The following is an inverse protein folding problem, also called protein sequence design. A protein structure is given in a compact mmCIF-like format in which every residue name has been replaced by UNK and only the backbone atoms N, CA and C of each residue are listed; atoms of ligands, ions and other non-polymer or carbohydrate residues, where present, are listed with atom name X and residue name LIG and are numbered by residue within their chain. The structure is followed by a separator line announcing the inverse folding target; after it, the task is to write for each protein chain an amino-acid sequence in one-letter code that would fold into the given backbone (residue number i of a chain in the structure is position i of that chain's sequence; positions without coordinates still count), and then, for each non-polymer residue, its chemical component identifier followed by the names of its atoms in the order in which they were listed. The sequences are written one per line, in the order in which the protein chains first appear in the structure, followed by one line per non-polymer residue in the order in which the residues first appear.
data_IF_297854574847
#
_entry.id   IF_297854574847
#
_cell.length_a   1.000
_cell.length_b   1.000
_cell.length_c   1.000
_cell.angle_alpha   90.00
_cell.angle_beta   90.00
_cell.angle_gamma   90.00
#
_symmetry.space_group_name_H-M   'P 1'
#
loop_
_entity.id
_entity.type
_entity.pdbx_description
1 polymer ?
#
# COMPACT_ATOMS: atom_id res chain seq x y z
N UNK A 1 8.56 -1.31 31.33
CA UNK A 1 8.29 -0.45 30.18
C UNK A 1 8.18 -1.94 28.62
N UNK A 2 7.26 -1.44 27.91
CA UNK A 2 6.88 -2.68 26.93
C UNK A 2 7.48 -2.10 25.48
N UNK A 3 8.04 -3.42 24.96
CA UNK A 3 9.24 -3.74 24.30
C UNK A 3 8.22 -3.10 22.95
N UNK A 4 8.72 -2.05 22.34
CA UNK A 4 7.73 -1.70 20.87
C UNK A 4 8.61 -2.37 19.76
N UNK A 5 7.97 -2.71 18.82
CA UNK A 5 8.00 -3.56 17.61
C UNK A 5 8.80 -2.57 16.47
N UNK A 6 9.71 -2.71 15.74
CA UNK A 6 9.95 -2.15 14.32
C UNK A 6 8.97 -1.28 13.85
N UNK A 7 7.68 -1.71 13.21
CA UNK A 7 6.47 -0.52 12.65
C UNK A 7 5.90 -0.23 13.93
N UNK A 8 6.25 -0.28 15.03
CA UNK A 8 5.33 0.66 15.97
C UNK A 8 6.56 1.72 16.18
N UNK A 9 7.91 1.78 16.28
CA UNK A 9 8.67 3.20 16.37
C UNK A 9 8.31 3.68 14.74
N UNK A 10 8.36 2.69 13.93
CA UNK A 10 8.61 3.89 12.62
C UNK A 10 7.30 4.30 12.67
N UNK A 11 6.14 4.10 12.83
CA UNK A 11 4.11 4.71 12.89
C UNK A 11 4.95 6.38 13.51
N UNK A 12 5.37 5.70 14.81
CA UNK A 12 5.79 7.01 15.34
C UNK A 12 6.83 7.96 14.83
N UNK A 13 7.71 8.30 14.64
CA UNK A 13 8.76 8.69 14.01
C UNK A 13 8.21 9.35 12.70
N UNK A 14 7.66 8.64 11.47
CA UNK A 14 7.01 9.02 10.45
C UNK A 14 5.59 10.02 10.95
N UNK A 15 5.15 9.37 11.69
CA UNK A 15 4.32 10.92 12.22
C UNK A 15 4.31 12.02 12.73
N UNK A 16 5.81 12.12 13.57
CA UNK A 16 6.73 12.72 13.95
C UNK A 16 7.43 13.83 12.90
N UNK A 17 7.73 13.36 11.65
CA UNK A 17 8.23 13.97 10.63
C UNK A 17 7.11 14.21 9.66
N UNK A 18 6.28 14.10 9.75
CA UNK A 18 4.90 14.32 9.33
C UNK A 18 3.73 15.43 10.13
N UNK A 19 4.51 15.92 11.22
CA UNK A 19 3.46 16.60 11.93
C UNK A 19 2.41 16.64 12.35
N UNK A 20 2.00 15.18 11.92
CA UNK A 20 0.92 14.66 12.67
C UNK A 20 0.59 13.94 14.29
N UNK A 21 2.03 14.50 15.09
CA UNK A 21 2.11 14.09 16.26
C UNK A 21 3.11 14.98 16.37
N UNK A 22 2.61 16.01 17.73
CA UNK A 22 3.54 17.13 18.28
C UNK A 22 4.40 16.28 19.34
N UNK A 23 5.90 16.54 19.00
CA UNK A 23 6.92 16.35 19.94
C UNK A 23 7.75 17.61 20.79
N UNK A 24 8.06 17.45 22.00
CA UNK A 24 8.42 18.11 22.80
C UNK A 24 9.73 18.60 22.37
N UNK A 25 10.79 17.99 21.71
CA UNK A 25 12.07 18.86 20.74
C UNK A 25 11.59 19.27 20.00
N UNK A 26 12.75 19.77 18.76
CA UNK A 26 13.09 19.90 17.71
C UNK A 26 13.26 18.26 17.23
N UNK A 27 12.98 18.14 15.72
CA UNK A 27 13.52 16.68 15.22
C UNK A 27 14.21 16.90 14.26
N UNK A 28 15.07 17.80 14.02
CA UNK A 28 16.17 17.76 13.35
C UNK A 28 17.27 16.98 13.09
N UNK A 29 17.45 16.56 14.22
CA UNK A 29 18.88 15.90 14.62
C UNK A 29 18.73 14.17 15.33
N UNK A 30 19.65 12.94 14.94
CA UNK A 30 19.05 12.00 15.01
C UNK A 30 18.58 11.31 16.44
N UNK A 31 19.26 12.10 17.23
CA UNK A 31 19.05 12.43 19.03
C UNK A 31 18.05 12.60 19.60
N UNK A 32 17.38 13.46 19.12
CA UNK A 32 16.40 14.70 18.85
C UNK A 32 14.97 13.86 18.55
N UNK A 33 15.14 13.17 17.55
CA UNK A 33 14.28 12.43 16.89
C UNK A 33 13.82 11.24 17.85
N UNK A 34 14.99 10.41 18.10
CA UNK A 34 14.82 9.18 18.89
C UNK A 34 14.16 9.62 20.31
N UNK A 35 13.92 10.40 21.12
CA UNK A 35 13.34 11.48 21.73
C UNK A 35 12.19 11.40 22.15
N UNK A 36 11.94 12.15 20.46
CA UNK A 36 10.56 12.55 19.78
C UNK A 36 9.29 11.59 20.06
N UNK A 37 10.29 9.99 19.33
CA UNK A 37 9.50 8.65 18.93
C UNK A 37 9.28 8.08 19.85
N UNK A 38 10.44 8.07 21.45
CA UNK A 38 10.21 7.74 22.90
C UNK A 38 9.12 8.38 23.30
N UNK A 39 8.88 9.64 23.30
CA UNK A 39 7.69 10.55 23.77
C UNK A 39 6.63 9.81 23.06
N UNK A 40 6.44 9.58 21.77
CA UNK A 40 5.12 9.28 21.39
C UNK A 40 4.78 8.25 21.46
N UNK A 41 5.73 7.42 21.59
CA UNK A 41 5.48 5.79 22.03
C UNK A 41 4.74 5.61 23.03
N UNK A 42 5.55 6.16 24.29
CA UNK A 42 4.73 6.48 25.79
C UNK A 42 4.00 7.11 25.69
N UNK A 43 3.07 8.40 24.63
CA UNK A 43 1.85 8.39 24.93
C UNK A 43 0.58 7.77 24.74
N UNK A 44 0.75 6.90 23.16
CA UNK A 44 0.28 5.98 22.81
C UNK A 44 0.23 4.86 23.60
N UNK A 45 1.00 4.16 24.91
CA UNK A 45 0.86 3.43 25.65
C UNK A 45 0.04 3.87 26.90
N UNK A 46 -1.00 5.25 26.97
CA UNK A 46 -1.74 5.85 28.03
C UNK A 46 -1.06 6.29 29.07
N UNK A 47 0.47 6.93 28.63
CA UNK A 47 1.17 7.06 30.23
C UNK A 47 1.38 8.61 29.84
N UNK A 48 0.94 9.46 30.74
CA UNK A 48 1.28 10.76 30.56
C UNK A 48 1.86 11.24 31.72
N UNK A 49 2.90 11.85 31.43
CA UNK A 49 4.15 12.49 32.29
C UNK A 49 4.94 13.88 31.65
N UNK A 50 4.34 14.52 33.13
CA UNK A 50 4.53 16.11 33.43
C UNK A 50 5.87 16.38 32.76
N UNK A 51 5.97 17.62 31.79
CA UNK A 51 7.37 18.16 31.04
C UNK A 51 8.36 18.54 32.10
N UNK A 52 9.06 18.02 32.06
CA UNK A 52 10.40 18.58 33.08
C UNK A 52 10.87 17.16 34.24
N UNK A 53 10.07 16.46 34.19
CA UNK A 53 10.73 15.22 35.07
C UNK A 53 12.10 14.64 34.19
N UNK A 54 13.53 14.65 35.41
CA UNK A 54 14.43 14.23 35.58
C UNK A 54 13.92 12.58 35.18
N UNK A 55 14.72 12.03 34.17
CA UNK A 55 14.17 11.02 33.42
C UNK A 55 13.31 11.17 32.02
N UNK A 56 13.49 11.97 30.78
CA UNK A 56 13.34 11.64 29.69
C UNK A 56 13.11 10.32 28.81
N UNK A 57 12.23 10.51 28.31
CA UNK A 57 11.64 9.37 27.41
C UNK A 57 12.60 8.83 26.81
N UNK A 58 13.22 7.59 26.74
CA UNK A 58 14.47 7.34 25.76
C UNK A 58 14.18 5.40 25.37
N UNK A 59 14.20 5.78 24.35
CA UNK A 59 14.18 4.30 23.60
C UNK A 59 15.63 3.83 24.15
N UNK A 60 15.12 2.18 25.07
CA UNK A 60 16.51 1.78 25.65
C UNK A 60 16.97 0.08 25.14
N UNK A 61 17.19 -0.27 25.19
CA UNK A 61 18.18 -1.51 24.42
C UNK A 61 17.78 -2.44 23.27
N UNK A 62 16.83 -3.00 23.08
CA UNK A 62 16.77 -3.03 21.66
C UNK A 62 16.04 -2.16 20.90
N UNK A 63 14.67 -1.20 21.87
CA UNK A 63 14.29 0.05 21.02
C UNK A 63 15.48 0.70 20.34
N UNK A 64 16.38 0.94 20.85
CA UNK A 64 17.83 1.59 20.42
C UNK A 64 18.01 1.43 19.15
N UNK A 65 18.34 0.42 18.87
CA UNK A 65 19.10 -0.57 18.09
C UNK A 65 17.88 -0.66 16.70
N UNK A 66 16.19 -0.45 17.20
CA UNK A 66 15.28 -1.25 16.09
C UNK A 66 15.19 0.60 15.35
N UNK A 67 15.37 1.44 16.59
CA UNK A 67 15.40 3.00 15.67
C UNK A 67 16.51 3.19 15.22
N UNK A 68 17.97 2.97 15.25
CA UNK A 68 19.04 2.81 14.40
C UNK A 68 19.02 2.70 13.18
N UNK A 69 18.31 1.31 12.89
CA UNK A 69 18.01 0.80 11.57
C UNK A 69 17.52 1.39 11.16
N UNK A 70 15.75 1.70 11.81
CA UNK A 70 14.98 2.42 11.10
C UNK A 70 15.65 3.57 10.92
N UNK A 71 16.61 4.92 10.92
CA UNK A 71 16.78 6.19 10.65
C UNK A 71 17.30 5.75 9.59
N UNK A 72 18.61 4.83 9.12
CA UNK A 72 19.09 4.19 8.29
C UNK A 72 18.42 3.77 7.01
N UNK A 73 16.96 3.11 7.55
CA UNK A 73 15.78 2.64 6.37
C UNK A 73 14.80 3.83 5.69
N UNK A 74 14.86 4.67 6.36
CA UNK A 74 14.23 6.22 6.30
C UNK A 74 15.25 7.06 4.90
N UNK A 75 16.30 6.83 5.46
CA UNK A 75 17.50 7.04 4.51
C UNK A 75 17.68 6.47 3.24
N UNK A 76 17.63 5.20 3.24
CA UNK A 76 18.09 4.06 2.25
C UNK A 76 16.64 4.17 1.34
N UNK A 77 15.53 4.66 1.88
CA UNK A 77 14.61 5.21 1.50
C UNK A 77 14.36 6.12 0.28
N UNK A 78 15.12 6.89 1.04
CA UNK A 78 15.44 8.42 0.13
C UNK A 78 14.21 9.18 0.84
N UNK A 79 13.43 9.08 2.14
CA UNK A 79 12.74 9.87 3.08
C UNK A 79 13.22 10.89 3.47
N UNK A 80 14.50 10.75 4.20
CA UNK A 80 15.12 11.89 4.83
C UNK A 80 16.47 11.52 4.07
N UNK A 81 17.40 12.46 4.21
CA UNK A 81 18.71 12.80 3.70
C UNK A 81 19.43 13.57 4.99
N UNK A 82 20.83 13.11 4.81
CA UNK A 82 21.52 13.93 5.83
C UNK A 82 21.87 15.00 5.79
N UNK A 83 22.10 16.51 6.73
CA UNK A 83 22.53 17.73 6.96
C UNK A 83 21.08 18.34 6.63
N UNK A 84 20.91 19.21 7.13
CA UNK A 84 19.72 20.08 7.61
C UNK A 84 20.31 21.32 6.44
N UNK A 85 20.91 21.69 6.49
CA UNK A 85 21.66 22.92 5.45
C UNK A 85 22.92 23.50 5.45
N UNK A 86 23.55 23.68 4.63
CA UNK A 86 24.68 24.74 4.66
C UNK A 86 25.35 25.01 5.55
N UNK A 87 25.35 25.45 6.81
CA UNK A 87 25.64 25.57 8.01
C UNK A 87 25.82 24.20 8.92
N UNK A 88 24.96 22.88 8.67
CA UNK A 88 24.31 22.14 9.39
C UNK A 88 24.73 20.56 8.02
N UNK A 89 25.63 20.71 6.96
CA UNK A 89 25.42 19.43 6.12
C UNK A 89 25.81 17.90 6.64
N UNK A 90 26.34 17.90 7.64
CA UNK A 90 26.83 16.23 8.04
C UNK A 90 25.96 15.49 9.15
N UNK A 91 25.56 14.30 9.46
CA UNK A 91 25.44 13.76 10.67
C UNK A 91 25.90 14.20 11.77
N UNK A 92 24.73 14.81 12.93
CA UNK A 92 23.35 13.73 13.46
C UNK A 92 22.42 15.08 12.28
N UNK A 93 22.66 15.92 11.94
CA UNK A 93 21.66 16.49 11.24
C UNK A 93 20.96 16.12 9.99
N UNK A 94 19.69 15.65 9.81
CA UNK A 94 18.61 15.40 8.60
C UNK A 94 17.49 16.39 8.78
N UNK A 95 17.18 16.18 7.45
CA UNK A 95 16.01 16.69 7.23
C UNK A 95 15.28 15.98 6.10
N UNK A 96 13.57 15.68 6.05
CA UNK A 96 13.47 15.39 4.71
C UNK A 96 13.65 15.70 3.84
N UNK A 97 13.65 14.60 2.48
CA UNK A 97 13.96 15.08 1.20
C UNK A 97 12.94 15.93 0.40
N UNK A 98 13.13 15.79 -0.54
CA UNK A 98 11.67 16.16 -1.41
C UNK A 98 11.04 15.53 -1.81
N UNK A 99 11.43 13.82 -1.84
CA UNK A 99 10.88 12.87 -2.30
C UNK A 99 10.04 12.40 -0.91
N UNK A 100 10.61 12.79 0.34
CA UNK A 100 9.55 12.17 1.72
C UNK A 100 8.45 13.21 1.85
N UNK A 101 8.84 14.84 1.74
CA UNK A 101 8.05 15.61 1.99
C UNK A 101 6.97 15.11 0.76
N UNK A 102 6.92 14.76 -0.11
CA UNK A 102 5.78 14.37 -1.16
C UNK A 102 4.70 13.38 -0.46
N UNK A 103 5.58 12.56 -0.03
CA UNK A 103 5.10 11.45 0.59
C UNK A 103 4.18 11.57 1.46
N UNK A 104 4.71 12.68 2.93
CA UNK A 104 4.33 13.07 3.60
C UNK A 104 3.05 13.81 3.49
N UNK A 105 2.99 14.76 3.03
CA UNK A 105 2.31 16.30 2.99
C UNK A 105 0.53 15.61 2.67
N UNK A 106 0.26 14.09 2.71
CA UNK A 106 -1.25 14.37 2.96
C UNK A 106 -2.02 14.72 1.18
N UNK A 107 -1.58 13.88 0.00
CA UNK A 107 -2.42 13.95 -0.61
C UNK A 107 -2.63 12.85 -1.49
N UNK A 108 -1.98 11.87 -1.54
CA UNK A 108 -2.10 10.46 -1.95
C UNK A 108 -3.24 9.56 -0.96
N UNK A 109 -4.32 9.43 -2.23
CA UNK A 109 -5.28 8.26 -1.37
C UNK A 109 -4.20 6.95 -1.28
N UNK A 110 -4.72 6.55 0.07
CA UNK A 110 -3.81 5.37 -0.13
C UNK A 110 -2.61 5.54 0.41
N UNK A 111 -2.21 5.91 1.35
CA UNK A 111 -1.20 6.06 2.40
C UNK A 111 -0.57 4.16 2.75
N UNK A 112 0.89 4.04 2.43
CA UNK A 112 1.07 2.87 3.18
C UNK A 112 2.01 2.78 2.89
N UNK A 113 3.08 1.89 3.57
CA UNK A 113 5.03 1.82 3.45
C UNK A 113 5.38 0.39 3.77
N UNK A 114 4.19 -0.25 4.71
CA UNK A 114 4.79 -1.67 4.94
C UNK A 114 3.49 -2.58 4.62
N UNK A 115 3.95 -4.37 5.04
CA UNK A 115 2.53 -4.74 4.45
C UNK A 115 1.55 -4.36 5.26
N UNK A 116 1.63 -3.90 7.14
CA UNK A 116 0.39 -3.87 8.32
C UNK A 116 0.03 -2.83 7.57
N UNK A 117 0.45 -1.44 7.33
CA UNK A 117 -0.57 -0.36 6.63
C UNK A 117 -0.63 -0.58 5.13
N UNK A 118 -0.61 -1.56 4.67
CA UNK A 118 -1.21 -1.60 3.27
C UNK A 118 -2.38 -2.84 3.88
N UNK A 119 -2.02 -3.62 4.55
CA UNK A 119 -3.47 -4.62 5.17
C UNK A 119 -3.97 -3.71 5.43
N UNK A 120 -3.66 -2.76 6.15
CA UNK A 120 -5.21 -1.79 6.62
C UNK A 120 -5.93 -1.50 6.12
N UNK A 121 -5.08 -0.34 4.91
CA UNK A 121 -5.77 0.57 3.72
C UNK A 121 -6.85 -0.85 2.74
N UNK A 122 -6.30 -1.65 2.15
CA UNK A 122 -6.69 -2.67 1.84
C UNK A 122 -8.04 -3.16 2.91
N UNK A 123 -7.87 -3.53 4.60
CA UNK A 123 -9.28 -3.50 5.05
C UNK A 123 -10.28 -2.90 5.17
N UNK A 124 -9.79 -1.45 5.32
CA UNK A 124 -10.59 -0.32 5.63
C UNK A 124 -11.29 -0.07 4.08
N UNK A 125 -10.70 -0.36 2.80
CA UNK A 125 -11.17 0.06 1.71
C UNK A 125 -12.33 -1.09 1.22
N UNK A 126 -11.84 -2.58 1.59
CA UNK A 126 -12.13 -3.78 1.42
C UNK A 126 -13.21 -4.80 2.37
N UNK A 127 -13.80 -4.19 3.39
CA UNK A 127 -14.06 -5.03 4.62
C UNK A 127 -14.30 -6.46 4.07
N UNK A 128 -14.75 -6.77 3.25
CA UNK A 128 -14.72 -8.52 2.73
C UNK A 128 -13.99 -8.91 1.75
N UNK A 129 -12.54 -8.07 1.56
CA UNK A 129 -11.43 -8.74 1.09
C UNK A 129 -11.11 -10.61 1.26
N UNK A 130 -11.05 -11.21 0.05
CA UNK A 130 -10.86 -12.52 0.27
C UNK A 130 -9.65 -12.82 0.80
N UNK A 131 -9.53 -13.62 1.91
CA UNK A 131 -8.26 -13.90 2.10
C UNK A 131 -7.30 -14.32 1.13
N UNK A 132 -7.35 -15.46 0.46
CA UNK A 132 -6.64 -16.04 -0.72
C UNK A 132 -5.81 -14.70 -1.35
N UNK A 133 -6.79 -13.56 -2.30
CA UNK A 133 -6.58 -12.52 -2.56
C UNK A 133 -5.62 -11.41 -1.42
N UNK A 134 -6.24 -11.44 -0.28
CA UNK A 134 -5.14 -10.75 1.02
C UNK A 134 -3.94 -11.65 0.84
N UNK A 135 -3.97 -12.56 0.87
CA UNK A 135 -2.55 -13.15 1.64
C UNK A 135 -1.66 -12.60 0.18
N UNK A 136 -1.92 -12.71 -0.84
CA UNK A 136 -1.00 -12.79 -2.63
C UNK A 136 -0.78 -10.57 -2.65
N UNK A 137 -1.57 -10.28 -1.52
CA UNK A 137 -1.35 -8.92 -1.76
C UNK A 137 0.01 -8.32 -0.26
N UNK A 138 0.02 -9.12 0.24
CA UNK A 138 0.41 -9.10 1.40
C UNK A 138 2.32 -9.56 1.01
N UNK A 139 2.32 -10.74 -0.37
CA UNK A 139 3.51 -11.30 -0.61
C UNK A 139 4.09 -10.45 -1.41
N UNK A 140 3.09 -9.85 -2.16
CA UNK A 140 3.33 -8.58 -2.93
C UNK A 140 3.70 -7.17 -2.56
N UNK A 141 3.58 -6.53 -1.26
CA UNK A 141 4.72 -6.05 -0.57
C UNK A 141 5.43 -5.93 0.25
N UNK A 142 5.56 -7.27 0.49
CA UNK A 142 6.61 -8.19 0.75
C UNK A 142 7.87 -7.64 -0.34
N UNK A 143 7.21 -8.31 -0.79
CA UNK A 143 8.43 -8.55 -1.87
C UNK A 143 9.00 -7.07 -2.66
N UNK A 144 8.11 -6.32 -2.32
CA UNK A 144 8.42 -4.36 -2.76
C UNK A 144 9.33 -4.16 -2.03
N UNK A 145 9.23 -4.75 -0.37
CA UNK A 145 10.14 -3.75 0.75
C UNK A 145 11.49 -4.46 0.28
N UNK A 146 11.52 -5.67 0.06
CA UNK A 146 12.94 -6.24 0.18
C UNK A 146 13.67 -6.17 -1.30
N UNK A 147 12.95 -5.36 -2.22
CA UNK A 147 13.34 -4.80 -3.66
C UNK A 147 13.25 -5.95 -4.64
N UNK A 148 12.76 -7.04 -4.04
CA UNK A 148 12.04 -8.20 -5.23
C UNK A 148 10.87 -7.81 -5.82
N UNK A 149 11.93 -7.16 -7.15
CA UNK A 149 10.80 -6.21 -7.92
C UNK A 149 9.70 -6.98 -8.94
N UNK A 150 9.98 -8.05 -9.06
CA UNK A 150 9.52 -9.28 -10.36
C UNK A 150 8.59 -9.87 -9.74
N UNK A 151 9.39 -10.22 -8.48
CA UNK A 151 8.34 -11.22 -7.70
C UNK A 151 6.72 -10.67 -6.68
N UNK A 152 7.40 -8.99 -6.88
CA UNK A 152 6.41 -8.13 -6.55
C UNK A 152 5.17 -8.34 -7.24
N UNK A 153 5.62 -7.57 -8.59
CA UNK A 153 4.66 -7.37 -10.09
C UNK A 153 3.80 -8.85 -10.25
N UNK A 154 4.88 -10.07 -9.93
CA UNK A 154 3.59 -11.37 -9.87
C UNK A 154 2.94 -11.68 -8.84
N UNK A 155 3.06 -11.33 -7.90
CA UNK A 155 2.00 -11.92 -6.82
C UNK A 155 1.12 -10.44 -6.95
N UNK A 156 1.04 -9.81 -7.43
CA UNK A 156 0.43 -8.60 -6.93
C UNK A 156 -0.88 -9.20 -8.57
N UNK A 157 -0.32 -9.10 -9.48
CA UNK A 157 -0.95 -9.90 -10.42
C UNK A 157 -2.00 -11.10 -10.24
N UNK A 158 -1.38 -12.20 -9.59
CA UNK A 158 -2.16 -13.19 -9.05
C UNK A 158 -3.01 -12.40 -8.35
N UNK A 159 -3.32 -11.73 -7.38
CA UNK A 159 -4.28 -11.31 -6.28
C UNK A 159 -5.27 -10.42 -7.84
N UNK A 160 -4.88 -9.65 -8.61
CA UNK A 160 -5.50 -9.42 -9.67
C UNK A 160 -6.55 -10.17 -10.30
N UNK A 161 -5.87 -11.08 -10.70
CA UNK A 161 -6.52 -12.19 -11.41
C UNK A 161 -7.41 -13.24 -10.18
N UNK A 162 -6.79 -13.33 -9.32
CA UNK A 162 -7.97 -14.01 -9.10
C UNK A 162 -9.15 -13.28 -7.83
N UNK A 163 -8.92 -11.95 -8.03
CA UNK A 163 -10.14 -10.70 -7.64
C UNK A 163 -11.35 -11.07 -8.78
N UNK A 164 -10.75 -10.91 -10.19
CA UNK A 164 -11.57 -10.91 -10.94
C UNK A 164 -11.99 -11.87 -11.12
N UNK A 165 -11.89 -13.24 -11.03
CA UNK A 165 -11.98 -14.73 -11.19
C UNK A 165 -13.02 -14.94 -10.03
N UNK A 166 -13.15 -14.21 -8.78
CA UNK A 166 -14.00 -14.36 -7.57
C UNK A 166 -15.41 -13.33 -8.51
N UNK A 167 -15.17 -12.12 -8.62
CA UNK A 167 -16.07 -11.88 -9.54
C UNK A 167 -16.91 -12.53 -10.28
N UNK A 168 -16.56 -13.47 -11.48
CA UNK A 168 -17.01 -14.51 -12.49
C UNK A 168 -17.59 -15.44 -11.82
N UNK A 169 -17.15 -15.71 -10.38
CA UNK A 169 -17.79 -16.98 -9.63
C UNK A 169 -19.30 -16.12 -9.54
N UNK A 170 -19.15 -15.35 -8.71
CA UNK A 170 -20.82 -14.82 -8.25
C UNK A 170 -21.58 -14.65 -9.49
N UNK A 171 -21.15 -14.08 -10.81
CA UNK A 171 -21.63 -13.71 -11.74
C UNK A 171 -22.52 -15.08 -12.49
N UNK A 172 -21.49 -16.32 -12.25
CA UNK A 172 -21.42 -17.74 -12.67
C UNK A 172 -23.19 -18.23 -11.58
N UNK A 173 -22.97 -17.92 -10.31
CA UNK A 173 -24.08 -18.15 -9.65
C UNK A 173 -25.19 -17.72 -9.43
N UNK A 174 -25.20 -16.31 -9.95
CA UNK A 174 -26.54 -15.87 -10.51
C UNK A 174 -27.72 -16.06 -11.41
N UNK A 175 -28.71 -16.86 -11.89
CA UNK A 175 -29.04 -17.42 -12.56
C UNK A 175 -29.16 -16.04 -13.56
N UNK A 176 -29.81 -14.98 -13.33
CA UNK A 176 -30.26 -13.25 -14.13
C UNK A 176 -29.06 -13.14 -15.01
N UNK A 177 -27.93 -13.03 -14.44
CA UNK A 177 -26.79 -12.55 -14.95
C UNK A 177 -25.63 -13.69 -15.46
N UNK A 178 -25.74 -15.11 -15.59
CA UNK A 178 -24.94 -16.19 -16.01
C UNK A 178 -25.15 -16.26 -17.13
N UNK A 179 -26.55 -16.02 -17.61
CA UNK A 179 -26.90 -15.99 -19.11
C UNK A 179 -26.04 -15.55 -19.71
N UNK A 180 -26.28 -13.94 -19.70
CA UNK A 180 -25.78 -12.66 -20.19
C UNK A 180 -24.50 -13.30 -20.48
N UNK A 181 -23.79 -13.67 -19.56
CA UNK A 181 -22.24 -13.63 -19.66
C UNK A 181 -21.33 -15.01 -19.68
N UNK A 182 -22.39 -16.09 -20.01
CA UNK A 182 -22.51 -17.12 -20.39
C UNK A 182 -20.81 -17.58 -21.03
N UNK A 183 -20.92 -16.69 -22.42
CA UNK A 183 -19.64 -16.67 -23.06
C UNK A 183 -18.16 -16.33 -22.69
N UNK A 184 -18.30 -15.95 -21.76
CA UNK A 184 -17.17 -15.52 -21.08
C UNK A 184 -16.43 -17.10 -20.11
N UNK A 185 -17.39 -18.22 -19.82
CA UNK A 185 -16.84 -18.97 -18.88
C UNK A 185 -16.44 -19.70 -19.86
N UNK A 186 -16.83 -20.01 -20.90
CA UNK A 186 -16.10 -20.71 -22.04
C UNK A 186 -14.92 -20.10 -22.36
N UNK A 187 -13.94 -19.13 -22.52
CA UNK A 187 -13.01 -18.94 -22.22
C UNK A 187 -11.88 -19.36 -21.96
N UNK A 188 -10.87 -19.43 -22.33
CA UNK A 188 -9.81 -20.84 -21.78
C UNK A 188 -8.56 -19.80 -20.99
N UNK A 189 -8.14 -18.68 -21.62
CA UNK A 189 -7.24 -18.25 -20.90
C UNK A 189 -7.88 -17.05 -20.02
N UNK A 190 -7.24 -16.46 -18.73
CA UNK A 190 -7.70 -15.06 -18.28
C UNK A 190 -8.05 -13.26 -18.95
N UNK A 191 -6.99 -13.72 -19.97
CA UNK A 191 -6.85 -12.52 -21.17
C UNK A 191 -8.18 -12.55 -21.71
N UNK A 192 -8.74 -13.80 -22.06
CA UNK A 192 -9.68 -13.67 -23.56
C UNK A 192 -11.26 -13.92 -22.39
N UNK A 193 -11.09 -14.52 -21.28
CA UNK A 193 -12.02 -13.77 -20.19
C UNK A 193 -12.05 -12.44 -20.16
N UNK A 194 -11.31 -11.45 -19.40
CA UNK A 194 -11.23 -10.14 -19.15
C UNK A 194 -11.41 -9.73 -20.32
N UNK A 195 -11.15 -10.11 -21.64
CA UNK A 195 -11.57 -9.11 -22.78
C UNK A 195 -13.14 -9.35 -23.08
N UNK A 196 -13.76 -11.22 -23.09
CA UNK A 196 -15.01 -11.18 -23.55
C UNK A 196 -15.94 -10.37 -22.49
N UNK A 197 -15.50 -10.59 -20.77
CA UNK A 197 -16.33 -10.05 -20.08
C UNK A 197 -16.20 -7.91 -20.51
N UNK A 198 -15.40 -7.44 -20.64
CA UNK A 198 -15.41 -6.30 -20.97
C UNK A 198 -16.49 -6.05 -22.19
N UNK A 199 -16.21 -6.54 -23.15
CA UNK A 199 -16.61 -6.18 -24.35
C UNK A 199 -18.24 -6.52 -24.17
N UNK A 200 -18.89 -7.52 -23.04
CA UNK A 200 -20.37 -7.33 -22.52
C UNK A 200 -20.66 -6.47 -21.93
N UNK A 201 -20.21 -6.12 -21.03
CA UNK A 201 -19.87 -5.22 -20.40
C UNK A 201 -20.23 -3.94 -20.93
N UNK A 202 -19.60 -3.48 -21.47
CA UNK A 202 -19.73 -2.50 -22.38
C UNK A 202 -20.98 -2.11 -23.10
N UNK A 203 -21.70 -3.39 -23.68
CA UNK A 203 -22.34 -3.72 -24.62
C UNK A 203 -23.89 -3.66 -23.62
N UNK A 204 -23.90 -3.93 -21.90
CA UNK A 204 -25.10 -4.04 -21.21
C UNK A 204 -24.52 -2.29 -20.18
N UNK A 205 -23.65 -1.69 -20.67
CA UNK A 205 -23.98 -0.25 -19.57
C UNK A 205 -24.93 0.13 -19.39
N UNK A 206 -25.94 0.42 -19.88
CA UNK A 206 -26.83 1.00 -19.73
C UNK A 206 -27.51 0.22 -18.92
N UNK A 207 -27.92 -0.58 -18.70
CA UNK A 207 -28.49 -1.05 -17.46
C UNK A 207 -28.00 -1.16 -15.78
N UNK A 208 -26.80 -0.60 -15.72
CA UNK A 208 -25.75 -0.44 -14.44
C UNK A 208 -26.53 0.84 -13.97
N UNK A 209 -26.12 0.83 -12.79
CA UNK A 209 -26.54 2.29 -11.58
C UNK A 209 -25.23 2.96 -12.29
N UNK A 210 -25.49 4.72 -11.48
CA UNK A 210 -24.60 5.60 -12.58
C UNK A 210 -23.17 5.00 -11.92
N UNK A 211 -23.37 5.32 -10.77
CA UNK A 211 -21.87 5.23 -9.87
C UNK A 211 -20.75 3.75 -10.25
N UNK A 212 -21.72 3.00 -10.97
CA UNK A 212 -20.79 1.86 -11.38
C UNK A 212 -20.57 1.76 -12.35
N UNK A 213 -21.01 2.22 -13.64
CA UNK A 213 -20.70 2.78 -14.94
C UNK A 213 -19.12 4.14 -14.96
N UNK A 214 -19.35 4.93 -13.90
CA UNK A 214 -18.04 5.91 -13.34
C UNK A 214 -16.77 4.96 -13.64
N UNK A 215 -15.51 5.37 -14.22
CA UNK A 215 -14.70 5.04 -13.89
C UNK A 215 -14.26 3.59 -14.79
N UNK A 216 -15.11 2.87 -15.10
CA UNK A 216 -15.17 1.10 -15.33
C UNK A 216 -14.13 1.07 -16.47
N UNK A 217 -13.92 2.00 -17.32
CA UNK A 217 -13.21 1.75 -18.46
C UNK A 217 -11.36 1.84 -17.71
N UNK A 218 -11.44 3.06 -16.89
CA UNK A 218 -10.12 2.87 -15.94
C UNK A 218 -9.86 1.94 -15.02
N UNK A 219 -10.87 1.26 -14.65
CA UNK A 219 -10.58 0.04 -13.89
C UNK A 219 -9.94 -0.76 -15.13
N UNK A 220 -10.67 -1.28 -16.04
CA UNK A 220 -10.52 -2.79 -17.19
C UNK A 220 -9.47 -2.59 -17.68
N UNK A 221 -9.52 -1.43 -18.45
CA UNK A 221 -9.25 -1.19 -19.88
C UNK A 221 -7.71 -0.47 -19.06
N UNK A 222 -7.62 0.64 -17.64
CA UNK A 222 -6.36 0.73 -17.24
C UNK A 222 -5.89 0.01 -16.43
N UNK A 223 -5.97 0.09 -15.42
CA UNK A 223 -5.19 -0.24 -14.27
C UNK A 223 -4.73 -2.40 -14.62
N UNK A 224 -6.26 -3.13 -15.09
CA UNK A 224 -5.82 -4.62 -14.52
C UNK A 224 -5.26 -4.85 -16.14
N UNK A 225 -5.09 -3.87 -17.04
CA UNK A 225 -4.47 -4.10 -18.25
C UNK A 225 -2.81 -3.96 -18.13
N UNK A 226 -2.45 -2.79 -17.65
CA UNK A 226 -1.07 -2.19 -17.12
C UNK A 226 -0.39 -3.35 -16.07
N UNK A 227 -1.16 -3.68 -14.82
CA UNK A 227 -0.84 -4.70 -13.90
C UNK A 227 -0.33 -6.30 -14.91
N UNK A 228 -1.30 -6.60 -15.24
CA UNK A 228 -1.51 -8.32 -16.09
C UNK A 228 0.09 -7.81 -17.21
N UNK A 229 0.19 -6.37 -17.45
CA UNK A 229 1.16 -6.40 -18.55
C UNK A 229 2.40 -6.23 -17.97
N UNK A 230 2.91 -5.76 -16.78
CA UNK A 230 3.79 -6.16 -15.48
C UNK A 230 4.50 -7.23 -15.25
N UNK A 231 2.71 -7.91 -14.61
CA UNK A 231 3.23 -9.14 -14.50
C UNK A 231 4.12 -10.15 -15.16
N UNK A 232 2.95 -9.75 -16.56
CA UNK A 232 3.54 -10.92 -17.56
C UNK A 232 5.18 -10.58 -17.88
N UNK A 233 5.79 -9.63 -18.24
CA UNK A 233 6.92 -9.16 -18.18
C UNK A 233 7.33 -9.48 -17.41
N UNK A 234 7.32 -9.81 -16.21
CA UNK A 234 8.30 -10.22 -15.08
C UNK A 234 8.17 -11.69 -14.85
N UNK A 235 7.08 -12.49 -15.17
CA UNK A 235 6.94 -14.25 -15.10
C UNK A 235 7.45 -14.68 -16.46
N UNK A 236 8.14 -13.84 -17.27
CA UNK A 236 8.60 -13.99 -18.75
C UNK A 236 9.79 -13.89 -18.76
N UNK A 237 10.95 -14.90 -19.17
CA UNK A 237 12.36 -13.88 -19.20
C UNK A 237 12.69 -13.05 -19.99
N UNK A 238 11.94 -12.04 -20.20
CA UNK A 238 11.86 -10.69 -21.05
C UNK A 238 13.52 -9.67 -20.55
N UNK A 239 13.98 -9.71 -19.55
CA UNK A 239 14.76 -8.81 -19.22
C UNK A 239 14.51 -7.09 -18.85
N UNK A 240 12.97 -7.34 -19.03
CA UNK A 240 12.07 -6.59 -18.48
C UNK A 240 12.44 -5.71 -17.13
N UNK A 241 12.79 -5.19 -16.48
CA UNK A 241 12.97 -4.62 -14.62
C UNK A 241 11.73 -3.47 -14.91
N UNK A 242 11.01 -4.13 -13.63
CA UNK A 242 10.01 -3.03 -13.52
C UNK A 242 11.10 -2.02 -12.15
N UNK A 243 10.61 -0.66 -12.47
CA UNK A 243 11.21 0.33 -11.16
C UNK A 243 10.50 -0.22 -9.81
N UNK A 244 10.80 0.94 -9.33
CA UNK A 244 10.23 0.47 -7.73
C UNK A 244 9.26 1.37 -7.65
N UNK A 245 9.11 2.74 -8.24
CA UNK A 245 8.36 3.79 -9.04
C UNK A 245 7.12 3.01 -9.39
N UNK A 246 7.57 2.53 -10.56
CA UNK A 246 6.42 1.71 -11.05
C UNK A 246 5.65 0.70 -10.22
N UNK A 247 6.59 -0.13 -9.19
CA UNK A 247 5.68 -0.93 -8.30
C UNK A 247 4.98 -0.67 -7.77
N UNK A 248 5.42 0.66 -7.36
CA UNK A 248 4.70 0.94 -5.94
C UNK A 248 3.74 1.77 -6.38
N UNK A 249 3.71 2.57 -8.01
CA UNK A 249 2.15 2.86 -8.50
C UNK A 249 1.39 1.44 -8.35
N UNK A 250 1.74 0.79 -9.01
CA UNK A 250 0.97 -0.77 -9.22
C UNK A 250 0.23 -1.16 -7.92
N UNK A 251 1.04 -1.20 -6.51
CA UNK A 251 0.26 -1.57 -5.63
C UNK A 251 -0.70 -0.40 -5.38
N UNK A 252 -0.76 0.76 -5.27
CA UNK A 252 -1.77 2.00 -5.20
C UNK A 252 -2.53 1.56 -6.25
N UNK A 253 -2.59 1.16 -7.55
CA UNK A 253 -3.53 1.02 -8.48
C UNK A 253 -4.86 0.05 -7.96
N UNK A 254 -3.91 -1.15 -7.67
CA UNK A 254 -4.68 -2.29 -7.32
C UNK A 254 -6.14 -2.18 -6.35
N UNK A 255 -5.53 -1.27 -5.35
CA UNK A 255 -6.84 -0.85 -4.62
C UNK A 255 -7.95 -0.46 -5.01
N UNK A 256 -8.27 0.71 -5.91
CA UNK A 256 -9.14 1.41 -6.16
C UNK A 256 -10.04 0.45 -7.33
N UNK A 257 -8.73 -0.59 -8.27
CA UNK A 257 -9.41 -1.68 -9.12
C UNK A 257 -10.38 -2.45 -8.25
N UNK A 258 -9.72 -3.10 -6.92
CA UNK A 258 -10.09 -4.52 -6.51
C UNK A 258 -11.81 -3.70 -5.96
N UNK A 259 -11.84 -2.86 -5.34
CA UNK A 259 -12.79 -2.14 -4.66
C UNK A 259 -14.40 -1.79 -5.76
N UNK A 260 -13.76 -1.64 -7.21
CA UNK A 260 -14.65 -1.54 -8.28
C UNK A 260 -14.84 -3.10 -8.41
N UNK A 261 -13.81 -3.98 -8.56
CA UNK A 261 -14.67 -5.19 -8.52
C UNK A 261 -15.61 -5.53 -7.96
N UNK A 262 -15.35 -5.17 -6.12
CA UNK A 262 -16.28 -5.74 -5.31
C UNK A 262 -17.64 -5.27 -4.98
N UNK A 263 -17.65 -4.05 -5.96
CA UNK A 263 -18.96 -3.12 -5.76
C UNK A 263 -19.56 -3.62 -7.26
N UNK A 264 -19.14 -4.85 -8.21
CA UNK A 264 -19.60 -5.01 -9.43
C UNK A 264 -20.14 -6.32 -8.60
N UNK A 265 -19.41 -6.97 -7.98
CA UNK A 265 -19.50 -8.47 -7.11
C UNK A 265 -20.95 -8.10 -6.45
N UNK A 266 -21.32 -7.15 -5.47
CA UNK A 266 -22.20 -7.05 -4.72
C UNK A 266 -23.55 -6.65 -5.90
N UNK A 267 -23.20 -5.81 -6.78
CA UNK A 267 -24.43 -5.57 -7.92
C UNK A 267 -24.48 -7.16 -8.69
N UNK A 268 -23.96 -8.13 -8.82
CA UNK A 268 -24.51 -9.38 -9.62
C UNK A 268 -25.06 -10.46 -8.30
N UNK A 269 -24.73 -10.01 -7.00
CA UNK A 269 -25.34 -11.17 -6.49
C UNK A 269 -26.73 -10.49 -5.73
N UNK A 270 -27.36 -9.85 -6.53
CA UNK A 270 -28.65 -8.89 -6.31
C UNK A 270 -29.76 -9.64 -7.54
#
# INVERSE_FOLDING_TARGET
MRDHTYEEIRAAALDILAGRERASFAHSQYVELALCTAEVLSRRDGHTISIGAPGGYELRGQESERFRELFWDLFRQGIITLGLNDSNPNFPFFRLSQFGRHLIDRNEPYFFHDVSSYTEVIKETIPKINKVTLIYLQEAMQAFQTGCLLSAAVMLGVATEHTFLLMLDAISANSTHSRTYSSVFKQKTILQKINKYRNLLTQNLGNYPSGLKEDIDTHFAGILSVIRTFRNDAGHPTGKIVSREQMYVLLHLFIPYCRKLYELTEYYNK
#
